data_IF_490897007932
#
_entry.id   IF_490897007932
#
_cell.length_a   1.000
_cell.length_b   1.000
_cell.length_c   1.000
_cell.angle_alpha   90.00
_cell.angle_beta   90.00
_cell.angle_gamma   90.00
#
_symmetry.space_group_name_H-M   'P 1'
#
loop_
_entity.id
_entity.type
_entity.pdbx_description
1 polymer ?
#
# COMPACT_ATOMS: atom_id res chain seq x y z
N UNK A 1 -32.15 -0.24 1.25
CA UNK A 1 -31.32 -1.23 0.10
C UNK A 1 -31.09 -0.51 -0.96
N UNK A 2 -30.02 0.34 -0.79
CA UNK A 2 -29.54 0.87 -2.47
C UNK A 2 -29.88 -0.22 -3.40
N UNK A 3 -30.76 -0.35 -4.29
CA UNK A 3 -30.81 -0.86 -5.71
C UNK A 3 -29.58 -1.14 -6.27
N UNK A 4 -29.42 -2.51 -6.75
CA UNK A 4 -27.93 -2.23 -7.74
C UNK A 4 -28.11 -1.82 -9.12
N UNK A 5 -27.02 -1.26 -9.31
CA UNK A 5 -27.08 -0.52 -11.30
C UNK A 5 -27.29 -1.61 -11.63
N UNK A 6 -27.83 -1.31 -12.76
CA UNK A 6 -28.68 -1.89 -14.10
C UNK A 6 -27.33 -2.19 -14.42
N UNK A 7 -27.04 -3.80 -15.16
CA UNK A 7 -25.95 -3.90 -16.16
C UNK A 7 -26.13 -3.12 -17.57
N UNK A 8 -25.16 -2.51 -18.11
CA UNK A 8 -25.36 -1.74 -19.15
C UNK A 8 -25.04 -0.68 -18.75
N UNK A 9 -25.03 0.11 -17.41
CA UNK A 9 -25.41 1.40 -17.05
C UNK A 9 -24.13 1.81 -16.24
N UNK A 10 -23.77 2.87 -15.98
CA UNK A 10 -23.01 3.83 -15.11
C UNK A 10 -23.52 5.19 -14.63
N UNK A 11 -23.39 5.21 -13.56
CA UNK A 11 -23.24 6.34 -12.26
C UNK A 11 -22.38 7.35 -13.07
N UNK A 12 -22.82 8.58 -13.19
CA UNK A 12 -21.36 9.36 -13.40
C UNK A 12 -21.59 10.66 -12.34
N UNK A 13 -20.20 10.52 -11.80
CA UNK A 13 -20.19 12.09 -11.42
C UNK A 13 -19.53 13.28 -12.30
N UNK A 14 -19.76 13.74 -12.61
CA UNK A 14 -18.65 14.72 -13.93
C UNK A 14 -18.20 15.40 -13.88
N UNK A 15 -16.81 15.43 -13.76
CA UNK A 15 -15.83 16.87 -13.68
C UNK A 15 -15.62 16.53 -15.30
N UNK A 16 -15.15 18.43 -15.25
CA UNK A 16 -15.41 18.54 -16.92
C UNK A 16 -13.80 18.36 -17.10
N UNK A 17 -13.63 18.16 -18.42
CA UNK A 17 -12.15 18.24 -19.07
C UNK A 17 -11.62 19.50 -19.35
N UNK A 18 -10.36 19.88 -19.21
CA UNK A 18 -10.08 21.35 -19.78
C UNK A 18 -9.60 21.35 -21.12
N UNK A 19 -9.46 20.28 -21.65
CA UNK A 19 -9.27 19.84 -23.21
C UNK A 19 -9.99 18.37 -23.88
N UNK A 20 -10.31 18.77 -25.49
CA UNK A 20 -10.78 17.44 -25.85
C UNK A 20 -9.85 16.32 -25.76
N UNK A 21 -10.19 15.11 -25.66
CA UNK A 21 -9.35 14.07 -25.35
C UNK A 21 -9.17 13.37 -27.29
N UNK A 22 -8.11 13.06 -27.10
CA UNK A 22 -7.53 11.84 -28.16
C UNK A 22 -6.88 10.97 -27.74
N UNK A 23 -7.32 9.90 -28.39
CA UNK A 23 -6.79 8.29 -27.38
C UNK A 23 -5.37 8.14 -28.04
N UNK A 24 -4.23 7.64 -27.11
CA UNK A 24 -3.34 7.64 -27.22
C UNK A 24 -2.06 8.88 -27.03
N UNK A 25 -3.12 10.32 -26.81
CA UNK A 25 -2.10 11.52 -27.15
C UNK A 25 -2.71 12.40 -25.70
N UNK A 26 -1.19 12.64 -25.00
CA UNK A 26 -1.31 12.79 -23.76
C UNK A 26 -1.55 14.68 -24.32
N UNK A 27 -2.76 15.11 -23.58
CA UNK A 27 -3.16 16.35 -23.14
C UNK A 27 -2.75 16.99 -21.74
N UNK A 28 -1.35 18.32 -21.42
CA UNK A 28 -1.36 18.49 -20.54
C UNK A 28 -2.41 19.60 -19.42
N UNK A 29 -3.06 20.12 -20.38
CA UNK A 29 -4.48 20.63 -19.47
C UNK A 29 -5.22 19.54 -18.57
N UNK A 30 -5.43 18.79 -19.13
CA UNK A 30 -6.48 17.73 -18.34
C UNK A 30 -5.06 16.25 -17.37
N UNK A 31 -4.20 17.35 -17.39
CA UNK A 31 -3.61 16.81 -16.25
C UNK A 31 -4.10 17.12 -14.90
N UNK A 32 -4.70 18.65 -14.88
CA UNK A 32 -6.03 19.06 -14.05
C UNK A 32 -7.19 18.53 -13.58
N UNK A 33 -7.51 17.80 -14.88
CA UNK A 33 -8.95 17.04 -14.58
C UNK A 33 -8.52 15.63 -13.80
N UNK A 34 -7.81 15.33 -13.84
CA UNK A 34 -6.83 13.96 -13.44
C UNK A 34 -7.00 14.06 -11.84
N UNK A 35 -6.34 15.18 -11.52
CA UNK A 35 -6.26 15.24 -9.86
C UNK A 35 -7.38 15.77 -9.35
N UNK A 36 -8.23 16.74 -9.90
CA UNK A 36 -9.52 17.08 -9.66
C UNK A 36 -10.59 15.91 -9.37
N UNK A 37 -10.50 14.30 -10.51
CA UNK A 37 -11.27 13.32 -10.12
C UNK A 37 -10.61 12.03 -9.08
N UNK A 38 -9.66 12.28 -9.20
CA UNK A 38 -8.74 11.51 -7.58
C UNK A 38 -9.11 12.58 -6.53
N UNK A 39 -9.04 13.70 -6.32
CA UNK A 39 -8.89 14.94 -5.20
C UNK A 39 -10.96 14.35 -4.47
N UNK A 40 -11.49 14.63 -5.83
CA UNK A 40 -12.76 14.40 -5.56
C UNK A 40 -13.45 13.11 -5.17
N UNK A 41 -12.79 12.06 -5.82
CA UNK A 41 -13.10 10.66 -5.00
C UNK A 41 -12.77 10.46 -3.74
N UNK A 42 -11.37 10.96 -3.36
CA UNK A 42 -10.90 10.68 -1.89
C UNK A 42 -11.78 11.15 -1.06
N UNK A 43 -12.13 12.84 -1.79
CA UNK A 43 -13.04 13.56 -0.30
C UNK A 43 -14.10 12.92 0.22
N UNK A 44 -14.79 12.68 -1.26
CA UNK A 44 -15.83 11.28 -1.01
C UNK A 44 -15.85 10.28 -0.21
N UNK A 45 -14.99 9.24 -0.53
CA UNK A 45 -15.09 8.33 0.64
C UNK A 45 -14.18 8.97 1.41
N UNK A 46 -13.92 9.83 2.05
CA UNK A 46 -13.86 10.81 3.91
C UNK A 46 -14.90 11.62 4.58
N UNK A 47 -15.49 11.35 3.76
CA UNK A 47 -17.40 12.20 3.92
C UNK A 47 -18.10 11.13 3.91
N UNK A 48 -17.80 9.61 3.70
CA UNK A 48 -18.77 8.61 3.61
C UNK A 48 -19.63 8.56 2.51
N UNK A 49 -19.81 9.61 1.58
CA UNK A 49 -20.41 9.72 0.53
C UNK A 49 -20.12 8.06 -0.40
N UNK A 50 -18.69 7.21 -0.37
CA UNK A 50 -18.36 6.50 -0.99
C UNK A 50 -17.89 5.67 -0.53
N UNK A 51 -18.27 3.66 -0.49
CA UNK A 51 -17.38 2.68 0.54
C UNK A 51 -16.22 2.75 0.46
N UNK A 52 -15.63 2.72 -0.77
CA UNK A 52 -14.58 2.06 -1.26
C UNK A 52 -13.96 3.19 -2.87
N UNK A 53 -13.09 2.98 -2.96
CA UNK A 53 -12.27 4.00 -4.28
C UNK A 53 -11.30 2.82 -4.80
N UNK A 54 -11.87 3.07 -6.29
CA UNK A 54 -10.90 2.48 -7.20
C UNK A 54 -10.67 2.68 -8.23
N UNK A 55 -9.08 3.09 -8.39
CA UNK A 55 -8.51 4.15 -9.28
C UNK A 55 -8.05 2.95 -10.49
N UNK A 56 -8.09 4.17 -12.00
CA UNK A 56 -7.86 3.31 -12.97
C UNK A 56 -6.13 4.27 -13.43
N UNK A 57 -5.42 3.37 -14.57
CA UNK A 57 -3.66 4.02 -14.21
C UNK A 57 -4.06 5.50 -14.99
N UNK A 58 -3.01 6.75 -14.21
CA UNK A 58 -2.47 7.33 -14.49
C UNK A 58 -1.33 7.85 -15.19
N UNK A 59 -1.46 8.66 -15.57
CA UNK A 59 0.42 9.32 -16.60
C UNK A 59 0.64 10.29 -15.04
N UNK A 60 1.87 10.54 -14.72
CA UNK A 60 2.69 11.18 -13.77
C UNK A 60 3.47 11.87 -14.52
N UNK A 61 3.73 11.65 -15.98
CA UNK A 61 4.66 13.10 -16.77
C UNK A 61 3.54 14.11 -16.43
N UNK A 62 2.80 13.54 -17.53
CA UNK A 62 1.68 14.62 -18.03
C UNK A 62 0.56 15.57 -16.70
N UNK A 63 0.70 14.97 -15.63
CA UNK A 63 0.08 15.62 -14.70
C UNK A 63 1.70 16.73 -14.38
N UNK A 64 2.47 16.44 -14.14
CA UNK A 64 3.89 16.84 -13.59
C UNK A 64 4.01 18.08 -14.21
N UNK A 65 4.39 18.22 -15.87
CA UNK A 65 4.31 18.91 -16.86
C UNK A 65 3.03 20.28 -17.22
N UNK A 66 1.93 19.31 -16.42
CA UNK A 66 0.86 20.79 -16.33
C UNK A 66 1.12 21.36 -14.91
N UNK A 67 1.99 21.46 -14.25
CA UNK A 67 2.41 21.91 -13.08
C UNK A 67 2.45 21.83 -11.54
N UNK A 68 2.07 20.65 -11.52
CA UNK A 68 1.11 20.36 -10.71
C UNK A 68 2.02 19.44 -9.74
N UNK A 69 2.72 19.39 -8.89
CA UNK A 69 3.47 18.44 -7.98
C UNK A 69 3.01 16.80 -8.15
N UNK A 70 3.08 15.16 -8.22
CA UNK A 70 2.92 14.16 -8.48
C UNK A 70 3.51 13.55 -8.41
N UNK A 71 3.67 12.47 -7.08
CA UNK A 71 4.93 11.54 -7.60
C UNK A 71 4.02 10.52 -7.54
N UNK A 72 2.41 10.13 -6.97
CA UNK A 72 1.46 8.87 -7.44
C UNK A 72 0.68 8.82 -6.79
N UNK A 73 -0.15 7.90 -7.33
CA UNK A 73 -1.75 7.90 -5.94
C UNK A 73 -1.64 7.57 -4.61
N UNK A 74 -0.45 6.43 -4.40
CA UNK A 74 -0.65 6.41 -2.71
C UNK A 74 -0.37 7.84 -1.98
N UNK A 75 0.96 8.09 -2.29
CA UNK A 75 1.37 9.59 -1.94
C UNK A 75 0.27 10.76 -1.88
N UNK A 76 -0.41 10.66 -2.57
CA UNK A 76 -1.48 11.95 -3.22
C UNK A 76 -2.39 11.63 -1.96
N UNK A 77 -2.96 10.03 -1.72
CA UNK A 77 -4.18 10.09 -1.38
C UNK A 77 -3.73 9.90 0.08
N UNK A 78 -2.22 9.71 0.32
CA UNK A 78 -1.93 9.53 2.19
C UNK A 78 -2.18 11.19 2.15
N UNK A 79 -1.26 11.90 1.78
CA UNK A 79 -1.45 13.38 2.13
C UNK A 79 -2.68 14.42 2.02
N UNK A 80 -3.88 13.64 1.42
CA UNK A 80 -4.77 14.14 1.16
C UNK A 80 -5.66 13.86 2.81
N UNK A 81 -5.56 12.43 2.51
CA UNK A 81 -6.75 12.10 3.90
C UNK A 81 -5.89 12.19 5.02
N UNK A 82 -4.45 12.58 4.89
CA UNK A 82 -3.79 12.95 6.20
C UNK A 82 -3.54 11.55 7.05
N UNK A 83 -3.20 10.67 6.01
CA UNK A 83 -2.82 9.30 6.79
C UNK A 83 -1.34 9.50 7.35
N UNK A 84 -1.17 8.93 8.71
CA UNK A 84 0.11 9.04 8.79
C UNK A 84 1.43 8.52 8.67
N UNK A 85 0.69 7.13 7.85
CA UNK A 85 1.41 6.15 6.93
C UNK A 85 0.72 5.12 6.16
N UNK A 86 1.16 4.71 5.00
CA UNK A 86 0.31 4.18 4.20
C UNK A 86 1.41 2.80 4.02
N UNK A 87 0.26 1.48 3.96
CA UNK A 87 1.40 0.79 3.50
C UNK A 87 0.47 -0.17 1.95
N UNK A 88 1.80 -0.33 0.75
CA UNK A 88 1.63 -0.94 -0.04
C UNK A 88 1.80 -2.61 -0.08
N UNK A 89 0.16 -2.98 -0.50
CA UNK A 89 -0.13 -4.01 -0.66
C UNK A 89 -0.41 -4.48 -2.06
N UNK A 90 0.20 -5.93 -2.71
CA UNK A 90 -0.53 -6.63 -3.86
C UNK A 90 -1.34 -7.87 -3.25
N UNK A 91 -1.81 -7.87 -4.23
CA UNK A 91 -3.10 -9.17 -3.75
C UNK A 91 -3.67 -9.88 -4.79
N UNK A 92 -3.22 -11.14 -4.67
CA UNK A 92 -4.02 -12.19 -5.60
C UNK A 92 -5.20 -13.25 -4.70
N UNK A 93 -6.01 -13.98 -4.95
CA UNK A 93 -6.39 -14.77 -4.41
C UNK A 93 -5.50 -15.91 -3.25
N UNK A 94 -4.47 -15.93 -4.07
CA UNK A 94 -3.79 -16.75 -3.01
C UNK A 94 -2.55 -16.65 -2.26
N UNK A 95 -2.34 -15.19 -3.23
CA UNK A 95 -0.97 -14.22 -2.16
C UNK A 95 -1.13 -13.26 -1.78
N UNK A 96 -0.67 -12.49 -0.93
CA UNK A 96 -1.05 -11.01 -0.29
C UNK A 96 0.54 -10.98 0.16
N UNK A 97 1.48 -10.06 -0.86
CA UNK A 97 2.37 -9.30 -0.26
C UNK A 97 2.57 -7.74 -0.21
N UNK A 98 2.49 -7.55 1.39
CA UNK A 98 2.81 -5.80 1.72
C UNK A 98 4.59 -5.96 2.11
N UNK A 99 4.80 -4.61 1.45
CA UNK A 99 5.91 -4.22 1.34
C UNK A 99 6.18 -2.81 2.36
N UNK A 100 7.31 -3.11 3.03
CA UNK A 100 8.09 -2.02 4.09
C UNK A 100 8.30 -1.00 3.27
N UNK A 101 8.75 -1.11 2.44
CA UNK A 101 9.41 0.37 1.18
C UNK A 101 9.08 0.26 0.22
N UNK A 102 8.65 0.82 -0.21
CA UNK A 102 8.29 1.11 -1.97
C UNK A 102 9.08 1.51 -3.20
N UNK A 103 9.14 2.62 -3.81
CA UNK A 103 10.18 3.38 -4.61
C UNK A 103 11.35 3.73 -4.36
N UNK A 104 12.36 3.33 -3.90
CA UNK A 104 13.54 3.61 -2.84
C UNK A 104 14.67 3.27 -3.95
N UNK A 105 15.67 3.96 -4.67
CA UNK A 105 16.89 3.48 -4.87
C UNK A 105 17.42 2.27 -4.05
N UNK A 106 17.56 0.85 -4.63
CA UNK A 106 18.27 -0.55 -3.99
C UNK A 106 19.21 0.01 -2.65
N UNK A 107 20.64 1.13 -2.50
CA UNK A 107 20.90 1.28 -2.07
C UNK A 107 20.35 2.15 -0.92
N UNK A 108 19.29 2.67 -0.61
CA UNK A 108 18.91 3.20 0.26
C UNK A 108 18.26 2.34 0.87
N UNK A 109 17.93 1.41 0.98
CA UNK A 109 16.65 0.60 1.53
C UNK A 109 17.37 0.22 2.97
N UNK A 110 18.20 -0.15 3.03
CA UNK A 110 18.87 -0.76 4.36
C UNK A 110 18.80 0.32 5.51
N UNK A 111 18.89 1.32 5.11
CA UNK A 111 18.96 2.85 6.34
C UNK A 111 17.46 2.63 6.26
N UNK A 112 16.43 2.88 5.55
CA UNK A 112 15.15 2.90 5.56
C UNK A 112 14.21 2.31 6.68
N UNK A 113 14.77 0.69 6.77
CA UNK A 113 14.49 -0.70 7.70
C UNK A 113 15.10 0.11 8.93
N UNK A 114 14.22 1.02 9.86
CA UNK A 114 13.89 1.32 11.02
C UNK A 114 12.91 0.51 12.15
N UNK A 115 13.12 0.53 13.04
CA UNK A 115 12.44 -0.08 13.90
C UNK A 115 10.99 0.62 13.88
N UNK A 116 10.77 2.20 13.96
CA UNK A 116 9.52 2.83 13.70
C UNK A 116 9.03 2.50 12.48
N UNK A 117 9.79 2.24 11.05
CA UNK A 117 9.05 1.61 10.18
C UNK A 117 8.23 0.47 10.32
N UNK A 118 9.01 -0.41 11.01
CA UNK A 118 8.24 -2.30 10.86
C UNK A 118 7.26 -2.09 11.26
N UNK A 119 7.48 -1.20 12.86
CA UNK A 119 6.29 -1.22 14.14
C UNK A 119 5.21 -0.72 13.02
N UNK A 120 4.81 0.39 12.63
CA UNK A 120 3.99 0.99 11.78
C UNK A 120 3.12 0.25 10.05
N UNK A 121 4.67 -0.50 9.74
CA UNK A 121 4.11 -0.81 8.66
C UNK A 121 3.17 -2.29 9.21
N UNK A 122 3.76 -2.78 10.08
CA UNK A 122 2.76 -4.34 10.49
C UNK A 122 1.73 -3.79 11.48
N UNK A 123 1.97 -3.04 12.52
CA UNK A 123 0.70 -2.38 12.59
C UNK A 123 -0.40 -2.09 12.19
N UNK A 124 -0.07 -1.32 10.92
CA UNK A 124 -0.72 -1.30 9.99
C UNK A 124 -1.88 -2.74 9.11
N UNK A 125 -0.81 -3.36 8.49
CA UNK A 125 -0.81 -4.41 8.04
C UNK A 125 -2.02 -5.52 8.82
N UNK A 126 -1.25 -5.72 9.53
CA UNK A 126 -1.80 -6.66 10.78
C UNK A 126 -3.43 -5.88 10.98
N UNK A 127 -3.75 -4.72 11.08
CA UNK A 127 -5.14 -3.95 11.28
C UNK A 127 -5.98 -4.09 10.52
N UNK A 128 -5.64 -3.50 8.80
CA UNK A 128 -5.96 -3.91 7.84
C UNK A 128 -6.61 -5.42 7.31
N UNK A 129 -6.04 -6.21 7.76
CA UNK A 129 -5.95 -7.86 7.48
C UNK A 129 -7.14 -8.45 8.65
N UNK A 130 -7.51 -8.14 9.47
CA UNK A 130 -8.69 -7.85 10.20
C UNK A 130 -10.36 -6.92 9.79
N UNK A 131 -9.86 -5.71 9.27
CA UNK A 131 -10.88 -4.83 9.24
C UNK A 131 -11.50 -4.88 8.18
N UNK A 132 -10.53 -5.08 7.20
CA UNK A 132 -10.69 -5.05 5.60
C UNK A 132 -10.59 -6.27 5.28
N UNK A 133 -10.08 -6.97 5.32
CA UNK A 133 -9.67 -8.66 4.67
C UNK A 133 -10.97 -9.51 5.61
N UNK A 134 -11.44 -9.05 6.92
CA UNK A 134 -12.35 -10.13 7.69
C UNK A 134 -11.50 -11.41 8.31
N UNK A 135 -10.17 -11.14 8.56
CA UNK A 135 -9.29 -12.59 9.36
C UNK A 135 -9.21 -12.02 10.62
N UNK A 136 -10.03 -12.73 11.26
CA UNK A 136 -10.02 -12.95 12.66
C UNK A 136 -8.50 -12.75 13.21
N UNK A 137 -7.53 -13.86 12.72
CA UNK A 137 -5.72 -13.79 13.19
C UNK A 137 -5.28 -14.20 12.47
N UNK A 138 -4.22 -12.61 11.16
CA UNK A 138 -3.78 -12.51 10.82
C UNK A 138 -2.50 -13.59 11.03
N UNK A 139 -1.97 -14.38 10.19
CA UNK A 139 -0.51 -14.81 9.99
C UNK A 139 0.21 -14.03 9.13
N UNK A 140 1.02 -13.42 9.69
CA UNK A 140 2.42 -12.94 8.55
C UNK A 140 3.33 -13.13 8.90
N UNK A 141 4.04 -13.59 7.37
CA UNK A 141 5.41 -14.05 6.89
C UNK A 141 6.01 -12.73 6.43
N UNK A 142 7.62 -12.36 7.92
CA UNK A 142 7.95 -11.60 7.51
C UNK A 142 9.67 -11.73 6.65
N UNK A 143 9.36 -11.19 5.48
CA UNK A 143 11.39 -11.47 4.90
C UNK A 143 12.33 -10.93 5.64
N UNK A 144 13.78 -11.75 5.63
CA UNK A 144 14.47 -10.66 6.07
C UNK A 144 15.04 -9.80 5.50
N UNK A 145 15.77 -9.02 5.31
CA UNK A 145 16.44 -7.61 4.92
C UNK A 145 17.67 -8.21 4.01
N UNK A 146 18.54 -8.72 4.30
CA UNK A 146 19.85 -9.46 3.95
C UNK A 146 19.30 -11.37 3.46
N UNK A 147 20.08 -11.33 2.53
CA UNK A 147 20.30 -12.84 2.20
C UNK A 147 20.63 -13.66 2.73
N UNK A 148 19.82 -14.57 3.12
CA UNK A 148 19.54 -15.95 4.23
C UNK A 148 19.25 -15.10 5.99
N UNK A 149 18.16 -14.17 5.76
CA UNK A 149 18.29 -13.38 6.86
C UNK A 149 19.54 -12.89 8.10
N UNK A 150 20.67 -12.73 6.85
CA UNK A 150 21.94 -12.24 7.37
C UNK A 150 22.35 -12.91 8.28
N UNK A 151 22.61 -14.84 8.40
CA UNK A 151 23.00 -15.50 8.53
C UNK A 151 23.74 -15.47 9.98
N UNK A 152 22.64 -15.34 10.72
CA UNK A 152 23.64 -15.12 11.97
C UNK A 152 24.40 -14.33 12.33
N UNK A 153 24.17 -12.89 11.58
CA UNK A 153 25.03 -11.85 11.44
C UNK A 153 26.45 -11.82 10.60
N UNK A 154 26.42 -13.00 9.58
CA UNK A 154 27.84 -13.40 8.98
C UNK A 154 27.40 -12.50 7.58
N UNK A 155 26.32 -11.83 6.94
CA UNK A 155 25.72 -11.53 5.91
C UNK A 155 25.00 -10.03 5.94
N UNK A 156 25.22 -9.70 6.81
CA UNK A 156 24.51 -8.18 7.42
C UNK A 156 24.34 -8.35 9.06
N UNK A 157 23.58 -7.33 9.65
CA UNK A 157 23.50 -6.96 11.01
C UNK A 157 21.53 -6.59 11.24
N UNK A 158 21.04 -6.47 10.35
CA UNK A 158 20.34 -5.56 10.11
C UNK A 158 18.82 -6.47 10.80
N UNK A 159 19.30 -7.55 10.86
CA UNK A 159 18.25 -9.05 11.50
C UNK A 159 18.06 -8.92 12.97
N UNK A 160 19.56 -8.85 13.35
CA UNK A 160 19.63 -8.78 14.97
C UNK A 160 19.28 -7.79 15.30
N UNK A 161 19.19 -6.67 14.68
CA UNK A 161 19.81 -5.32 15.57
C UNK A 161 18.42 -4.29 15.42
N UNK A 162 17.59 -4.72 14.57
CA UNK A 162 16.16 -4.33 13.85
C UNK A 162 15.25 -4.93 13.85
N UNK A 163 15.28 -5.88 13.03
CA UNK A 163 14.05 -7.10 12.37
C UNK A 163 13.27 -7.69 13.16
N UNK A 164 14.17 -8.50 14.27
CA UNK A 164 13.86 -9.73 15.12
C UNK A 164 13.30 -9.08 16.54
N UNK A 165 14.16 -8.01 16.85
CA UNK A 165 13.27 -7.21 17.65
C UNK A 165 12.08 -6.88 17.95
N UNK A 166 11.94 -6.14 16.65
CA UNK A 166 10.40 -5.72 16.50
C UNK A 166 9.65 -6.26 16.49
N UNK A 167 9.75 -7.53 15.64
CA UNK A 167 9.20 -9.05 15.92
C UNK A 167 8.90 -9.40 17.28
N UNK A 168 9.58 -9.82 17.80
CA UNK A 168 9.90 -10.26 19.23
C UNK A 168 8.74 -9.08 20.11
N UNK A 169 9.22 -8.07 20.03
CA UNK A 169 7.62 -7.14 20.64
C UNK A 169 6.40 -6.67 20.36
N UNK A 170 6.22 -7.35 19.02
CA UNK A 170 4.93 -7.59 18.33
C UNK A 170 4.27 -8.94 19.05
N UNK A 171 5.36 -9.57 19.12
CA UNK A 171 4.60 -11.37 19.71
C UNK A 171 4.41 -10.89 20.80
N UNK A 172 4.76 -10.16 21.69
CA UNK A 172 4.70 -10.45 23.29
C UNK A 172 3.48 -9.35 23.33
N UNK A 173 3.38 -8.04 22.62
CA UNK A 173 2.15 -7.34 22.79
C UNK A 173 0.73 -7.56 22.49
N UNK A 174 1.27 -8.64 21.44
CA UNK A 174 -0.02 -9.25 21.59
C UNK A 174 -0.59 -9.95 22.24
N UNK A 175 -2.30 -10.37 22.30
CA UNK A 175 -3.04 -11.58 22.35
C UNK A 175 -2.27 -12.57 21.36
N UNK A 176 -2.69 -13.87 21.28
CA UNK A 176 -1.99 -15.07 20.79
C UNK A 176 -2.47 -14.67 19.29
N UNK A 177 -3.50 -14.05 18.70
CA UNK A 177 -3.77 -13.19 17.50
C UNK A 177 -2.41 -12.63 16.70
N UNK A 178 -1.63 -11.77 17.14
CA UNK A 178 -0.27 -10.83 16.20
C UNK A 178 1.07 -11.90 16.18
N UNK A 179 0.64 -13.18 15.80
CA UNK A 179 1.73 -13.79 15.36
C UNK A 179 2.51 -13.64 14.23
N UNK A 180 3.14 -12.45 14.13
CA UNK A 180 4.15 -12.25 13.10
C UNK A 180 5.33 -12.83 13.02
N UNK A 181 5.49 -14.47 12.30
CA UNK A 181 6.85 -15.02 12.42
C UNK A 181 7.67 -14.74 11.29
N UNK A 182 8.78 -14.40 11.75
CA UNK A 182 10.20 -14.21 10.96
C UNK A 182 10.26 -15.05 10.71
N UNK A 183 10.68 -15.64 8.95
CA UNK A 183 10.81 -16.05 8.02
C UNK A 183 12.53 -17.22 8.64
N UNK A 184 12.46 -17.73 9.18
CA UNK A 184 14.02 -18.04 10.19
C UNK A 184 14.77 -18.70 9.24
N UNK A 185 14.12 -19.17 8.43
CA UNK A 185 15.14 -19.80 7.43
C UNK A 185 14.39 -19.89 5.61
N UNK A 186 15.29 -19.90 4.26
CA UNK A 186 14.69 -19.64 3.52
C UNK A 186 14.44 -20.60 2.54
N UNK A 187 12.54 -20.24 2.12
CA UNK A 187 12.19 -21.41 0.96
C UNK A 187 11.72 -22.71 1.40
N UNK A 188 10.52 -22.79 2.44
CA UNK A 188 9.48 -24.04 1.80
C UNK A 188 8.50 -23.83 1.84
N UNK A 189 8.06 -23.03 0.20
CA UNK A 189 6.75 -23.52 -0.09
C UNK A 189 6.25 -24.50 0.00
N UNK A 190 5.72 -24.57 1.07
CA UNK A 190 4.40 -25.24 0.64
C UNK A 190 3.03 -24.42 1.07
N UNK A 191 2.29 -24.90 0.29
CA UNK A 191 1.07 -24.68 -0.87
C UNK A 191 0.15 -25.98 -0.11
N UNK A 192 -0.40 -25.83 1.72
CA UNK A 192 -1.16 -26.56 1.94
C UNK A 192 -2.91 -26.28 1.33
N UNK A 193 -2.88 -26.95 0.62
CA UNK A 193 -4.40 -27.57 -0.16
C UNK A 193 -5.60 -27.17 0.98
#
# INVERSE_FOLDING_TARGET
MQQGQTAGTLTLLPVALRESVTVGLLAVENGHYVVETLARACDGCLNGEFAALITGPVHKGVINDAGIPFTGHTEFFEERSQAKKVVMMLATEELRVALATTHLPLRDIADAITPALLHEVIAILHHDLRTKFGIAEPRILVCGLNPHAGEGGHMGTEEIDTIIPVLDELRVTGDETQRAAACRYPVSAEISR
#
